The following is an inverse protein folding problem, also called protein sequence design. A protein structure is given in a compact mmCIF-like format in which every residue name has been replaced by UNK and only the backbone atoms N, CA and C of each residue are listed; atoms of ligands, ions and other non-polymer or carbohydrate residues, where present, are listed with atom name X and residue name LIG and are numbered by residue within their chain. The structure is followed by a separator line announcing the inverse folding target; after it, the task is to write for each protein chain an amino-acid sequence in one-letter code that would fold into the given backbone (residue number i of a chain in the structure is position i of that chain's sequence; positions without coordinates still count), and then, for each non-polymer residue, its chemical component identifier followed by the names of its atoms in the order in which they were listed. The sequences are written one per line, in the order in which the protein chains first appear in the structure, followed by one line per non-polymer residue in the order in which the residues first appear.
data_IF_259731237032
#
_entry.id   IF_259731237032
#
_cell.length_a   1.000
_cell.length_b   1.000
_cell.length_c   1.000
_cell.angle_alpha   90.00
_cell.angle_beta   90.00
_cell.angle_gamma   90.00
#
_symmetry.space_group_name_H-M   'P 1'
#
loop_
_entity.id
_entity.type
_entity.pdbx_description
1 polymer ?
#
# COMPACT_ATOMS: atom_id res chain seq x y z
N UNK A 1 -2.28 4.40 -41.08
CA UNK A 1 -3.41 3.81 -40.77
C UNK A 1 -3.21 2.72 -39.55
N UNK A 2 -3.14 2.67 -38.39
CA UNK A 2 -2.96 1.64 -37.21
C UNK A 2 -3.93 2.22 -36.51
N UNK A 3 -4.77 1.67 -36.49
CA UNK A 3 -6.06 1.67 -34.96
C UNK A 3 -5.77 0.35 -34.20
N UNK A 4 -5.58 0.56 -33.05
CA UNK A 4 -5.19 -0.32 -32.14
C UNK A 4 -6.53 0.09 -31.10
N UNK A 5 -7.57 -1.10 -31.13
CA UNK A 5 -8.47 -0.97 -30.08
C UNK A 5 -7.71 -1.25 -28.60
N UNK A 6 -7.38 -0.58 -27.42
CA UNK A 6 -7.52 -0.23 -26.29
C UNK A 6 -8.60 -1.01 -25.98
N UNK A 7 -8.98 -2.42 -25.51
CA UNK A 7 -9.72 -2.49 -24.26
C UNK A 7 -9.82 -2.16 -22.74
N UNK A 8 -10.92 -1.54 -23.47
CA UNK A 8 -11.66 -0.60 -22.27
C UNK A 8 -12.18 -2.00 -20.82
N UNK A 9 -11.25 -2.06 -19.48
CA UNK A 9 -11.01 -2.94 -18.49
C UNK A 9 -12.50 -2.52 -18.04
N UNK A 10 -13.58 -2.31 -18.39
CA UNK A 10 -14.56 -1.57 -17.28
C UNK A 10 -15.13 -2.05 -16.14
N UNK A 11 -14.01 -1.13 -14.61
CA UNK A 11 -14.18 -1.22 -13.52
C UNK A 11 -15.21 -0.66 -13.51
N UNK A 12 -16.73 -1.84 -13.28
CA UNK A 12 -18.22 -1.39 -13.05
C UNK A 12 -17.77 -0.78 -12.00
N UNK A 13 -18.04 0.95 -11.00
CA UNK A 13 -18.22 1.07 -9.86
C UNK A 13 -19.62 1.01 -9.55
N UNK A 14 -20.25 0.30 -9.06
CA UNK A 14 -21.61 0.35 -8.51
C UNK A 14 -21.70 1.26 -7.18
N UNK A 15 -22.44 2.27 -7.49
CA UNK A 15 -23.05 3.41 -6.91
C UNK A 15 -22.96 3.63 -5.27
N UNK A 16 -22.49 4.51 -5.54
CA UNK A 16 -22.22 5.72 -4.82
C UNK A 16 -20.95 6.46 -4.54
N UNK A 17 -21.20 8.09 -4.96
CA UNK A 17 -20.21 8.65 -5.16
C UNK A 17 -19.08 9.03 -4.38
N UNK A 18 -18.14 7.94 -3.64
CA UNK A 18 -17.26 7.50 -2.68
C UNK A 18 -15.78 7.50 -3.36
N UNK A 19 -15.29 8.84 -2.80
CA UNK A 19 -13.84 8.85 -3.30
C UNK A 19 -13.21 8.30 -2.70
N UNK A 20 -12.43 7.23 -3.68
CA UNK A 20 -11.50 5.80 -3.04
C UNK A 20 -10.37 7.36 -2.16
N UNK A 21 -10.14 5.89 -1.54
CA UNK A 21 -8.70 6.86 -0.63
C UNK A 21 -7.79 5.76 -1.12
N UNK A 22 -6.45 5.84 -1.41
CA UNK A 22 -5.37 5.24 -1.52
C UNK A 22 -4.51 5.07 -0.64
N UNK A 23 -3.98 3.91 -0.29
CA UNK A 23 -2.67 3.96 0.52
C UNK A 23 -2.07 2.82 -0.57
N UNK A 24 -0.08 3.41 -0.61
CA UNK A 24 0.79 3.04 -1.49
C UNK A 24 1.53 2.50 -0.36
N UNK A 25 1.78 0.74 -1.12
CA UNK A 25 2.73 -0.16 -0.32
C UNK A 25 4.20 0.84 -0.35
N UNK A 26 5.37 0.15 0.23
CA UNK A 26 6.69 0.48 1.02
C UNK A 26 7.45 0.58 -0.91
N UNK A 27 6.94 -0.99 -1.44
CA UNK A 27 7.86 -1.16 -3.05
C UNK A 27 7.34 -0.46 -3.70
N UNK A 28 6.41 0.87 -3.85
CA UNK A 28 6.61 1.92 -5.08
C UNK A 28 7.57 2.89 -4.45
N UNK A 29 7.51 3.12 -3.48
CA UNK A 29 8.32 4.26 -2.86
C UNK A 29 9.87 3.46 -2.97
N UNK A 30 10.22 2.43 -3.15
CA UNK A 30 11.58 2.20 -2.93
C UNK A 30 12.12 1.90 -4.48
N UNK A 31 11.11 1.94 -5.16
CA UNK A 31 11.34 1.51 -7.03
C UNK A 31 11.44 2.76 -7.71
N UNK A 32 10.75 3.97 -6.81
CA UNK A 32 11.06 5.05 -7.03
C UNK A 32 11.96 5.92 -6.98
N UNK A 33 13.05 5.39 -5.82
CA UNK A 33 14.37 5.70 -5.04
C UNK A 33 15.26 5.25 -6.52
N UNK A 34 15.13 3.93 -7.27
CA UNK A 34 16.18 3.30 -7.80
C UNK A 34 15.93 3.36 -9.82
N UNK A 35 14.60 3.79 -9.52
CA UNK A 35 14.46 4.33 -11.14
C UNK A 35 13.73 5.49 -11.27
N UNK A 36 14.02 6.39 -12.25
CA UNK A 36 13.70 7.20 -12.79
C UNK A 36 12.08 7.75 -13.72
N UNK A 37 11.56 6.39 -14.06
CA UNK A 37 10.62 6.46 -14.52
C UNK A 37 10.02 6.55 -13.60
N UNK A 38 9.84 4.79 -12.78
CA UNK A 38 9.16 5.00 -11.41
C UNK A 38 8.73 6.18 -10.71
N UNK A 39 9.73 6.85 -10.56
CA UNK A 39 9.80 8.02 -10.36
C UNK A 39 8.67 8.78 -10.05
N UNK A 40 8.92 9.40 -11.78
CA UNK A 40 8.31 10.30 -12.94
C UNK A 40 6.92 9.26 -12.25
N UNK A 41 6.28 8.17 -12.60
CA UNK A 41 5.19 7.78 -12.12
C UNK A 41 4.78 8.06 -10.83
N UNK A 42 5.30 7.84 -10.08
CA UNK A 42 4.73 8.11 -8.71
C UNK A 42 4.54 9.29 -8.49
N UNK A 43 5.27 10.29 -8.45
CA UNK A 43 5.33 11.90 -8.98
C UNK A 43 4.00 12.14 -9.50
N UNK A 44 3.71 11.55 -11.19
CA UNK A 44 2.60 12.02 -11.34
C UNK A 44 0.89 11.59 -10.56
N UNK A 45 1.22 10.29 -10.17
CA UNK A 45 -0.07 9.73 -9.41
C UNK A 45 0.02 10.74 -8.24
N UNK A 46 1.34 10.52 -7.57
CA UNK A 46 0.89 11.87 -6.34
C UNK A 46 0.23 13.08 -6.61
N UNK A 47 0.68 13.64 -7.12
CA UNK A 47 0.36 14.76 -7.97
C UNK A 47 -1.74 14.94 -8.63
N UNK A 48 -1.79 13.90 -9.32
CA UNK A 48 -3.30 13.58 -9.65
C UNK A 48 -4.17 13.28 -8.31
N UNK A 49 -4.10 12.42 -7.39
CA UNK A 49 -4.78 12.20 -6.45
C UNK A 49 -3.96 12.66 -5.03
N UNK A 50 -3.40 13.44 -4.93
CA UNK A 50 -2.91 13.55 -3.87
C UNK A 50 -4.50 14.36 -2.52
N UNK A 51 -5.35 14.58 -3.08
CA UNK A 51 -6.45 14.38 -1.69
C UNK A 51 -6.64 12.94 -1.37
N UNK A 52 -6.65 12.02 -2.43
CA UNK A 52 -6.99 10.84 -1.92
C UNK A 52 -6.19 9.90 -1.22
N UNK A 53 -4.62 10.12 -1.06
CA UNK A 53 -3.46 9.37 -0.71
C UNK A 53 -3.32 9.53 0.54
N UNK A 54 -3.06 8.61 1.14
CA UNK A 54 -2.99 8.58 2.60
C UNK A 54 -1.42 7.49 2.48
N UNK A 55 -0.50 7.79 3.17
CA UNK A 55 0.90 7.09 4.16
C UNK A 55 0.30 6.21 5.31
N UNK A 56 1.09 5.14 5.43
CA UNK A 56 0.68 4.18 6.25
C UNK A 56 1.60 4.29 7.34
N UNK A 57 1.42 4.18 8.93
CA UNK A 57 2.61 4.22 9.48
C UNK A 57 3.61 3.77 9.33
N UNK A 58 3.52 1.99 8.82
CA UNK A 58 4.23 1.21 8.82
C UNK A 58 5.20 0.92 7.16
N UNK A 59 4.44 2.02 6.33
CA UNK A 59 4.81 2.29 5.14
C UNK A 59 6.56 3.31 5.95
N UNK A 60 6.02 4.36 6.73
CA UNK A 60 6.39 5.32 7.11
C UNK A 60 8.07 4.84 7.66
N UNK A 61 7.66 3.77 8.70
CA UNK A 61 8.51 2.84 9.28
C UNK A 61 9.23 2.26 8.67
N UNK A 62 8.97 1.41 7.74
CA UNK A 62 9.68 0.73 6.74
C UNK A 62 10.99 1.72 5.65
N UNK A 63 10.64 3.01 5.33
CA UNK A 63 10.99 3.73 4.68
C UNK A 63 12.22 4.71 5.34
N UNK A 64 11.69 4.75 6.63
CA UNK A 64 13.26 5.42 7.82
C UNK A 64 14.11 4.02 7.79
N UNK A 65 13.63 2.88 8.38
CA UNK A 65 14.45 1.97 8.37
C UNK A 65 15.28 1.36 7.42
N UNK A 66 15.18 1.86 6.66
CA UNK A 66 15.91 1.43 5.45
C UNK A 66 16.52 2.33 4.94
N UNK A 67 16.80 3.45 5.31
CA UNK A 67 17.18 4.85 5.23
C UNK A 67 18.79 4.58 6.22
N UNK A 68 20.15 4.12 6.11
CA UNK A 68 20.92 3.69 6.78
C UNK A 68 21.65 4.91 7.67
N UNK A 69 21.84 5.90 6.87
CA UNK A 69 22.37 7.02 7.50
C UNK A 69 21.38 8.49 7.64
N UNK A 70 21.36 9.32 8.64
CA UNK A 70 21.11 10.30 9.07
C UNK A 70 20.77 10.87 7.90
N UNK A 71 21.12 11.80 6.76
CA UNK A 71 21.47 12.42 5.62
C UNK A 71 20.21 11.77 4.83
N UNK A 72 20.44 10.42 4.67
CA UNK A 72 19.20 9.51 3.96
C UNK A 72 18.10 9.56 4.29
N UNK A 73 18.04 9.22 5.70
CA UNK A 73 16.48 9.60 6.55
C UNK A 73 15.95 11.07 6.55
N UNK A 74 16.88 12.04 6.27
CA UNK A 74 16.37 13.36 6.07
C UNK A 74 15.35 13.31 5.15
N UNK A 75 16.27 13.01 3.85
CA UNK A 75 15.65 13.05 2.77
C UNK A 75 14.58 12.64 2.65
N UNK A 76 14.99 11.30 2.73
CA UNK A 76 13.63 10.09 3.14
C UNK A 76 12.45 10.65 3.52
N UNK A 77 12.88 11.32 4.57
CA UNK A 77 11.63 11.70 5.52
C UNK A 77 10.59 13.21 4.60
N UNK A 78 11.93 14.07 4.25
CA UNK A 78 11.39 15.70 3.66
C UNK A 78 10.20 14.95 2.41
N UNK A 79 10.99 14.17 1.47
CA UNK A 79 10.36 13.07 0.04
C UNK A 79 9.09 12.58 0.42
N UNK A 80 8.92 11.62 1.68
CA UNK A 80 7.94 10.82 1.73
C UNK A 80 7.14 10.59 2.62
N UNK A 81 7.61 11.31 3.50
CA UNK A 81 6.94 11.50 4.74
C UNK A 81 5.94 12.89 5.20
N UNK A 82 7.04 13.65 5.24
CA UNK A 82 6.61 14.90 5.70
C UNK A 82 5.25 15.55 5.03
N UNK A 83 5.51 15.27 3.47
CA UNK A 83 4.17 16.32 2.83
C UNK A 83 2.76 15.55 3.58
N UNK A 84 2.83 14.45 4.32
CA UNK A 84 1.51 13.30 4.38
C UNK A 84 1.29 14.34 5.91
N UNK A 85 2.20 14.21 6.80
CA UNK A 85 2.22 14.90 7.91
C UNK A 85 1.84 15.98 8.44
N UNK A 86 2.35 16.79 7.36
CA UNK A 86 1.43 18.65 7.24
C UNK A 86 0.05 18.73 7.03
N UNK A 87 -0.53 17.68 6.06
CA UNK A 87 -1.75 17.45 5.78
C UNK A 87 -2.73 16.30 6.48
N UNK A 88 -1.79 16.00 8.24
CA UNK A 88 -2.45 15.38 8.43
C UNK A 88 -3.02 13.95 8.11
N UNK A 89 -2.67 13.30 6.78
CA UNK A 89 -2.76 11.63 6.23
C UNK A 89 -2.34 10.80 6.43
N UNK A 90 -1.93 10.66 7.48
CA UNK A 90 -1.04 9.40 8.21
C UNK A 90 -2.57 8.61 9.18
N UNK A 91 -2.41 7.17 8.66
CA UNK A 91 -3.06 6.10 8.94
C UNK A 91 -2.15 5.50 9.25
N UNK A 92 -2.67 5.28 10.85
CA UNK A 92 -2.00 4.54 12.20
C UNK A 92 -3.28 3.21 12.33
N UNK A 93 -2.58 2.10 12.68
CA UNK A 93 -3.02 1.22 12.88
C UNK A 93 -3.56 1.31 14.48
N UNK A 94 -4.99 0.76 14.39
CA UNK A 94 -5.65 0.76 16.18
C UNK A 94 -5.63 -0.35 16.22
N UNK A 95 -5.64 -0.64 17.98
CA UNK A 95 -5.66 -1.92 18.53
C UNK A 95 -6.11 -3.00 18.06
N UNK A 96 -7.47 -2.75 17.37
CA UNK A 96 -8.20 -3.71 16.63
C UNK A 96 -7.66 -4.14 15.03
N UNK A 97 -7.30 -3.03 14.41
CA UNK A 97 -5.80 -3.34 13.61
C UNK A 97 -4.78 -4.39 13.71
N UNK A 98 -4.18 -4.36 14.48
CA UNK A 98 -3.27 -5.28 15.26
C UNK A 98 -3.58 -6.66 15.29
N UNK A 99 -4.98 -6.55 16.08
CA UNK A 99 -5.45 -8.19 16.90
C UNK A 99 -6.25 -8.52 15.42
N UNK A 100 -6.75 -7.70 14.27
CA UNK A 100 -7.28 -8.77 12.82
C UNK A 100 -5.91 -9.00 12.34
N UNK A 101 -4.56 -8.74 12.53
CA UNK A 101 -3.44 -9.06 11.79
C UNK A 101 -3.07 -9.95 12.26
N UNK A 102 -3.02 -10.28 13.52
CA UNK A 102 -2.84 -11.36 14.08
C UNK A 102 -3.65 -13.03 13.63
N UNK A 103 -4.90 -12.80 13.44
CA UNK A 103 -5.71 -13.42 13.07
C UNK A 103 -5.69 -13.99 11.78
N UNK A 104 -5.32 -12.96 11.19
CA UNK A 104 -4.69 -13.23 9.60
C UNK A 104 -4.03 -14.60 9.57
N UNK A 105 -2.85 -14.08 10.43
CA UNK A 105 -1.61 -14.68 10.22
C UNK A 105 -1.59 -15.89 11.14
N UNK A 106 -2.63 -15.20 12.13
CA UNK A 106 -2.80 -17.03 12.37
C UNK A 106 -4.08 -17.84 11.72
N UNK A 107 -4.68 -17.95 10.96
CA UNK A 107 -5.63 -18.49 10.16
C UNK A 107 -4.47 -18.97 8.41
N UNK A 108 -3.50 -17.80 8.15
CA UNK A 108 -2.62 -18.32 7.21
C UNK A 108 -2.37 -19.81 7.29
N UNK A 109 -1.33 -19.45 8.48
CA UNK A 109 -0.73 -21.31 9.52
C UNK A 109 -1.55 -21.76 9.67
N UNK A 110 -3.05 -21.99 10.05
CA UNK A 110 -4.02 -22.92 10.25
C UNK A 110 -4.57 -23.62 8.65
N UNK A 111 -4.36 -22.68 7.88
CA UNK A 111 -4.42 -22.78 6.53
C UNK A 111 -2.90 -23.67 5.30
N UNK A 112 -1.96 -23.86 6.37
CA UNK A 112 -0.52 -24.61 5.89
C UNK A 112 -0.14 -23.71 4.75
N UNK A 113 -0.40 -22.21 4.48
CA UNK A 113 -0.36 -21.33 3.31
C UNK A 113 1.38 -20.92 3.39
N UNK A 114 1.29 -20.47 5.20
CA UNK A 114 2.42 -20.27 5.53
C UNK A 114 3.02 -21.44 6.59
N UNK A 115 4.44 -21.61 6.79
CA UNK A 115 5.04 -22.27 8.28
C UNK A 115 4.91 -21.09 8.87
N UNK A 116 4.71 -21.31 10.28
CA UNK A 116 4.77 -21.18 11.62
C UNK A 116 6.36 -19.73 11.57
N UNK A 117 7.65 -20.82 11.11
CA UNK A 117 8.89 -20.16 11.17
C UNK A 117 8.78 -19.33 10.00
N UNK A 118 7.94 -19.17 8.68
CA UNK A 118 7.72 -18.65 7.78
C UNK A 118 7.16 -17.64 7.53
N UNK A 119 6.50 -17.10 9.13
CA UNK A 119 6.16 -15.39 9.17
C UNK A 119 7.50 -14.21 9.18
N UNK A 120 7.68 -13.83 7.93
CA UNK A 120 8.58 -12.55 7.86
C UNK A 120 8.12 -11.74 8.65
N UNK A 121 8.58 -10.73 9.17
CA UNK A 121 8.75 -9.14 9.24
C UNK A 121 7.84 -8.51 8.24
N UNK A 122 8.02 -8.92 6.98
CA UNK A 122 7.71 -7.71 5.86
C UNK A 122 5.82 -8.76 5.89
N UNK A 123 5.70 -9.57 6.16
CA UNK A 123 4.08 -10.64 5.83
C UNK A 123 3.21 -9.86 7.14
N UNK A 124 4.12 -9.79 8.68
CA UNK A 124 3.88 -9.19 9.37
C UNK A 124 3.22 -7.66 8.98
N UNK A 125 4.13 -6.55 8.73
CA UNK A 125 3.96 -5.44 8.04
C UNK A 125 2.66 -5.61 6.78
N UNK A 126 2.69 -6.23 6.21
CA UNK A 126 1.59 -6.27 5.36
C UNK A 126 0.18 -7.07 5.60
N UNK A 127 0.14 -7.48 6.28
CA UNK A 127 -1.25 -8.23 7.59
C UNK A 127 -1.61 -7.00 7.99
N UNK A 128 -0.97 -6.10 9.09
CA UNK A 128 -1.15 -5.12 9.21
C UNK A 128 -1.69 -4.06 8.52
N UNK A 129 -0.94 -3.47 7.21
CA UNK A 129 -1.46 -2.27 6.68
C UNK A 129 -2.44 -2.98 5.74
N UNK A 130 -3.12 -4.34 5.59
CA UNK A 130 -4.37 -4.71 4.95
C UNK A 130 -5.55 -4.53 6.18
N UNK A 131 -5.37 -4.89 7.35
CA UNK A 131 -5.87 -5.12 8.35
C UNK A 131 -6.64 -3.36 8.71
N UNK A 132 -5.65 -2.31 8.78
CA UNK A 132 -5.96 -1.10 8.14
C UNK A 132 -6.71 -0.62 7.42
N UNK A 133 -6.26 -0.95 5.73
CA UNK A 133 -6.77 -0.86 5.15
C UNK A 133 -8.19 -1.03 4.96
N UNK A 134 -8.94 -2.62 5.73
CA UNK A 134 -9.97 -2.81 5.82
C UNK A 134 -10.58 -1.89 6.72
N UNK A 135 -9.69 -1.43 7.36
CA UNK A 135 -10.59 -0.79 8.70
C UNK A 135 -11.10 0.56 8.16
N UNK A 136 -10.04 1.09 7.23
CA UNK A 136 -10.04 2.81 6.87
C UNK A 136 -11.31 2.69 6.02
N UNK A 137 -11.28 1.35 5.18
CA UNK A 137 -11.73 1.43 3.84
C UNK A 137 -11.01 2.57 2.72
N UNK A 138 -9.84 1.66 2.68
CA UNK A 138 -8.94 2.62 1.56
C UNK A 138 -8.55 1.39 0.68
N UNK A 139 -7.92 1.57 -0.60
CA UNK A 139 -7.68 0.72 -1.73
C UNK A 139 -6.15 0.68 -1.66
N UNK A 140 -5.32 -0.45 -1.56
CA UNK A 140 -4.05 -0.61 -1.24
C UNK A 140 -3.55 -0.60 -2.85
N UNK A 141 -2.37 0.29 -3.14
CA UNK A 141 -1.73 -0.17 -4.39
C UNK A 141 -0.59 -0.51 -4.25
N UNK A 142 -0.24 -1.64 -4.63
CA UNK A 142 0.75 -2.52 -4.36
C UNK A 142 1.28 -3.35 -5.84
N UNK A 143 2.30 -3.82 -5.87
CA UNK A 143 2.97 -5.06 -6.89
C UNK A 143 3.34 -5.71 -5.98
N UNK A 144 3.52 -6.40 -4.71
CA UNK A 144 3.46 -7.33 -3.87
C UNK A 144 2.19 -8.34 -4.16
N UNK A 145 1.57 -8.81 -5.06
CA UNK A 145 0.18 -9.38 -5.44
C UNK A 145 0.66 -11.01 -4.53
N UNK A 146 1.29 -11.83 -4.35
CA UNK A 146 1.55 -12.82 -3.49
C UNK A 146 0.71 -12.73 -2.32
N UNK A 147 1.52 -11.94 -1.77
CA UNK A 147 1.01 -11.56 0.01
C UNK A 147 0.19 -10.85 -0.32
N UNK A 148 -0.33 -9.72 -0.60
CA UNK A 148 -1.71 -9.45 -0.36
C UNK A 148 -2.59 -10.38 -1.11
N UNK A 149 -2.01 -11.02 -1.80
CA UNK A 149 -3.11 -11.96 -2.86
C UNK A 149 -3.52 -13.19 -1.30
N UNK A 150 -2.67 -13.30 -0.91
CA UNK A 150 -3.14 -14.21 0.05
C UNK A 150 -3.34 -13.82 1.59
N UNK A 151 -3.22 -12.71 1.72
CA UNK A 151 -4.40 -11.93 2.46
C UNK A 151 -5.34 -11.86 2.25
N UNK A 152 -5.75 -11.32 1.07
CA UNK A 152 -6.89 -11.50 0.72
C UNK A 152 -7.69 -12.33 0.62
N UNK A 153 -7.29 -13.63 0.52
CA UNK A 153 -8.22 -14.57 0.58
C UNK A 153 -8.69 -15.23 2.50
N UNK A 154 -8.40 -14.65 3.01
CA UNK A 154 -8.70 -14.20 4.46
C UNK A 154 -9.43 -13.12 4.81
N UNK A 155 -8.74 -12.03 4.50
CA UNK A 155 -9.21 -10.90 5.05
C UNK A 155 -9.68 -9.87 3.68
N UNK A 156 -11.03 -10.11 2.76
CA UNK A 156 -10.92 -9.46 1.90
C UNK A 156 -10.85 -8.05 2.14
N UNK A 157 -9.83 -7.55 1.36
CA UNK A 157 -9.58 -5.73 0.98
C UNK A 157 -9.47 -5.11 -0.41
N UNK A 158 -9.77 -4.34 -1.12
CA UNK A 158 -9.41 -3.24 -1.94
C UNK A 158 -7.75 -3.44 -2.34
N UNK A 159 -7.73 -4.52 -3.76
CA UNK A 159 -6.30 -4.41 -3.93
C UNK A 159 -6.50 -3.73 -5.51
N UNK A 160 -5.25 -2.80 -6.10
CA UNK A 160 -5.10 -2.27 -7.03
C UNK A 160 -3.86 -1.93 -7.95
N UNK A 161 -3.53 -2.82 -9.10
CA UNK A 161 -2.02 -2.50 -8.98
C UNK A 161 -1.46 -1.18 -9.71
N UNK A 162 0.04 -1.17 -9.69
CA UNK A 162 0.04 0.27 -10.02
C UNK A 162 -0.21 0.69 -11.69
N UNK A 163 0.10 2.02 -11.57
CA UNK A 163 -0.96 3.01 -11.11
C UNK A 163 -1.94 2.88 -11.92
N UNK A 164 -3.15 2.53 -11.12
CA UNK A 164 -4.82 2.94 -11.31
C UNK A 164 -4.88 4.14 -12.20
N UNK A 165 -5.37 3.90 -13.35
CA UNK A 165 -5.76 4.94 -14.72
C UNK A 165 -7.15 4.93 -13.55
N UNK A 166 -7.50 7.21 -13.85
CA UNK A 166 -8.87 7.55 -13.78
C UNK A 166 -9.55 7.46 -14.88
#
# INVERSE_FOLDING_TARGET
VYTRCVARSSLIFSGRNKVSRYILDTNLYIRATRDNEQNRALAAFLLAFTPQIYLHSVVAFELLAGATNPALQKRTHEAFIEPFERRSRIITPSHEAWKRAANVLAQLVGQKRVSLNGITRSLVNDCVIAASTRESGCVIITENRRDFGMINTVLPIEIAEPWPIA
#
